data_IF_798610707726
#
_entry.id   IF_798610707726
#
_cell.length_a   1.000
_cell.length_b   1.000
_cell.length_c   1.000
_cell.angle_alpha   90.00
_cell.angle_beta   90.00
_cell.angle_gamma   90.00
#
_symmetry.space_group_name_H-M   'P 1'
#
loop_
_entity.id
_entity.type
_entity.pdbx_description
1 polymer ?
#
# COMPACT_ATOMS: atom_id res chain seq x y z
N UNK A 1 78.13 57.86 42.07
CA UNK A 1 78.28 56.39 42.73
C UNK A 1 77.30 56.04 44.18
N UNK A 2 76.52 55.55 43.93
CA UNK A 2 75.82 54.17 44.74
C UNK A 2 74.69 53.45 44.32
N UNK A 3 74.68 52.41 44.24
CA UNK A 3 73.66 51.41 43.97
C UNK A 3 72.65 50.93 44.96
N UNK A 4 71.91 50.25 44.50
CA UNK A 4 70.83 49.45 45.25
C UNK A 4 69.82 50.22 46.06
N UNK A 5 68.67 49.78 45.43
CA UNK A 5 67.81 48.75 46.39
C UNK A 5 66.69 47.92 45.24
N UNK A 6 66.34 46.07 45.94
CA UNK A 6 65.33 45.38 45.03
C UNK A 6 64.29 45.33 45.28
N UNK A 7 62.89 45.02 44.73
CA UNK A 7 62.25 43.64 44.65
C UNK A 7 60.99 44.24 45.12
N UNK A 8 59.78 44.25 44.16
CA UNK A 8 58.60 44.11 44.40
C UNK A 8 58.25 43.46 43.69
N UNK A 9 58.33 41.69 43.31
CA UNK A 9 57.63 41.12 42.29
C UNK A 9 56.32 40.76 42.84
N UNK A 10 55.20 41.04 41.61
CA UNK A 10 53.77 40.39 42.00
C UNK A 10 53.18 39.70 39.95
N UNK A 11 53.59 39.12 39.62
CA UNK A 11 52.75 38.50 38.38
C UNK A 11 51.80 39.09 38.12
N UNK A 12 51.25 39.75 36.60
CA UNK A 12 50.60 39.58 35.91
C UNK A 12 50.34 39.71 34.29
N UNK A 13 50.10 38.26 34.74
CA UNK A 13 49.85 37.00 33.21
C UNK A 13 48.58 37.88 32.40
N UNK A 14 48.51 38.58 31.43
CA UNK A 14 47.24 38.68 30.57
C UNK A 14 47.50 38.24 29.29
N UNK A 15 47.18 36.87 29.14
CA UNK A 15 47.04 35.89 28.00
C UNK A 15 46.19 36.75 27.63
N UNK A 16 45.98 37.48 26.17
CA UNK A 16 44.66 38.28 25.59
C UNK A 16 44.22 37.08 24.86
N UNK A 17 43.78 36.31 24.96
CA UNK A 17 43.03 34.98 24.42
C UNK A 17 42.55 35.16 23.23
N UNK A 18 42.44 34.27 22.26
CA UNK A 18 41.69 33.61 21.48
C UNK A 18 40.55 33.36 21.83
N UNK A 19 39.18 34.21 21.77
CA UNK A 19 38.23 34.06 22.29
C UNK A 19 37.03 34.94 21.12
N UNK A 20 36.85 34.47 20.10
CA UNK A 20 35.43 34.68 19.05
C UNK A 20 35.49 34.20 18.32
N UNK A 21 34.43 33.05 18.61
CA UNK A 21 34.53 32.19 17.67
C UNK A 21 33.02 30.77 18.32
N UNK A 22 31.98 32.00 18.63
CA UNK A 22 31.06 31.31 19.49
C UNK A 22 29.55 32.40 19.38
N UNK A 23 28.86 32.34 17.93
CA UNK A 23 27.59 33.33 18.00
C UNK A 23 27.56 33.05 16.69
N UNK A 24 26.04 32.22 17.38
CA UNK A 24 25.27 32.10 16.03
C UNK A 24 25.30 31.00 15.06
N UNK A 25 25.21 29.71 15.54
CA UNK A 25 25.13 28.66 14.77
C UNK A 25 24.13 27.50 15.26
N UNK A 26 23.13 28.21 16.16
CA UNK A 26 21.74 27.33 17.16
C UNK A 26 20.38 27.63 16.88
N UNK A 27 20.14 28.77 15.54
CA UNK A 27 19.02 28.86 15.50
C UNK A 27 17.98 28.61 14.33
N UNK A 28 18.82 27.29 13.25
CA UNK A 28 18.13 26.85 12.03
C UNK A 28 17.99 25.30 12.24
N UNK A 29 17.90 24.38 13.62
CA UNK A 29 17.79 23.37 14.33
C UNK A 29 16.13 23.02 14.28
N UNK A 30 15.18 24.18 14.17
CA UNK A 30 13.95 24.41 14.43
C UNK A 30 13.29 23.52 12.86
N UNK A 31 13.59 22.16 13.04
CA UNK A 31 12.88 21.28 11.30
C UNK A 31 11.65 20.97 12.57
N UNK A 32 10.64 21.90 12.53
CA UNK A 32 9.41 21.26 13.00
C UNK A 32 9.07 20.26 12.34
N UNK A 33 8.62 19.26 13.07
CA UNK A 33 8.69 17.79 12.49
C UNK A 33 7.94 17.74 11.29
N UNK A 34 8.71 17.85 9.87
CA UNK A 34 8.16 17.44 8.78
C UNK A 34 7.58 16.08 9.05
N UNK A 35 6.39 15.85 8.55
CA UNK A 35 5.97 14.43 8.77
C UNK A 35 5.92 14.13 7.13
N UNK A 36 7.12 13.81 6.89
CA UNK A 36 7.37 12.99 5.72
C UNK A 36 6.56 11.90 5.41
N UNK A 37 6.30 11.58 4.25
CA UNK A 37 5.56 10.39 3.59
C UNK A 37 6.24 9.04 4.32
N UNK A 38 5.72 8.28 4.39
CA UNK A 38 6.52 6.94 4.92
C UNK A 38 6.50 5.73 3.98
N UNK A 39 7.59 5.82 3.05
CA UNK A 39 7.66 4.73 2.33
C UNK A 39 7.75 3.37 2.66
N UNK A 40 7.35 2.41 2.81
CA UNK A 40 7.09 0.88 3.28
C UNK A 40 7.17 -0.12 1.90
N UNK A 41 8.28 -0.42 1.58
CA UNK A 41 8.75 -1.99 0.34
C UNK A 41 7.80 -2.93 1.24
N UNK A 42 6.85 -3.75 1.00
CA UNK A 42 6.22 -5.20 0.90
C UNK A 42 6.61 -6.04 0.40
N UNK A 43 7.19 -7.29 0.47
CA UNK A 43 7.58 -8.34 0.16
C UNK A 43 6.72 -8.84 -1.36
N UNK A 44 5.36 -8.36 -1.37
CA UNK A 44 4.30 -8.85 -1.64
C UNK A 44 3.68 -9.97 -1.84
N UNK A 45 3.62 -11.03 -2.21
CA UNK A 45 2.82 -12.47 -2.26
C UNK A 45 3.36 -13.30 -3.36
N UNK A 46 2.72 -14.59 -3.00
CA UNK A 46 3.04 -16.28 -4.13
C UNK A 46 1.56 -17.17 -3.76
N UNK A 47 1.39 -17.71 -4.60
CA UNK A 47 0.34 -18.21 -4.29
C UNK A 47 -0.07 -19.34 -5.69
N UNK A 48 0.35 -21.01 -5.64
CA UNK A 48 -0.15 -21.60 -6.34
C UNK A 48 -1.00 -22.43 -5.99
N UNK A 49 -2.42 -22.51 -7.06
CA UNK A 49 -3.83 -23.34 -6.75
C UNK A 49 -4.07 -24.49 -8.26
N UNK A 50 -3.87 -25.72 -7.59
CA UNK A 50 -4.51 -26.62 -8.18
C UNK A 50 -6.67 -26.39 -8.16
N UNK A 51 -6.84 -26.27 -9.89
CA UNK A 51 -7.87 -26.47 -10.08
C UNK A 51 -8.48 -27.53 -10.10
N UNK A 52 -10.12 -27.97 -10.63
CA UNK A 52 -10.23 -29.14 -10.33
C UNK A 52 -10.36 -29.97 -11.05
N UNK A 53 -10.19 -29.35 -12.40
CA UNK A 53 -10.01 -29.77 -13.69
C UNK A 53 -7.96 -30.14 -13.95
N UNK A 54 -7.24 -29.85 -13.17
CA UNK A 54 -5.71 -30.62 -13.07
C UNK A 54 -4.87 -29.09 -13.53
N UNK A 55 -5.63 -27.88 -14.04
CA UNK A 55 -4.97 -26.65 -13.99
C UNK A 55 -4.15 -26.07 -13.02
N UNK A 56 -2.83 -25.99 -12.98
CA UNK A 56 -2.48 -25.16 -12.16
C UNK A 56 -2.62 -23.41 -12.18
N UNK A 57 -2.82 -22.52 -11.25
CA UNK A 57 -2.80 -21.01 -11.15
C UNK A 57 -1.56 -20.50 -10.35
N UNK A 58 -0.57 -20.30 -10.80
CA UNK A 58 0.35 -19.33 -10.17
C UNK A 58 -0.06 -18.03 -10.16
N UNK A 59 -0.04 -17.18 -9.31
CA UNK A 59 -0.56 -16.22 -9.12
C UNK A 59 0.84 -15.45 -8.16
N UNK A 60 1.64 -14.58 -8.70
CA UNK A 60 2.47 -13.39 -7.62
C UNK A 60 2.33 -11.99 -7.61
N UNK A 61 2.47 -11.68 -6.92
CA UNK A 61 2.56 -10.16 -6.57
C UNK A 61 3.88 -9.91 -6.38
N UNK A 62 4.97 -8.47 -7.18
CA UNK A 62 6.19 -8.16 -6.79
C UNK A 62 6.11 -6.84 -6.78
N UNK A 63 7.45 -6.33 -6.88
CA UNK A 63 6.98 -4.61 -6.84
C UNK A 63 6.38 -3.91 -5.82
N UNK A 64 5.62 -4.70 -5.10
CA UNK A 64 4.65 -3.73 -4.20
C UNK A 64 5.16 -2.93 -3.09
N UNK A 65 4.49 -1.58 -3.22
CA UNK A 65 4.88 -0.65 -2.24
C UNK A 65 3.94 0.43 -1.98
N UNK A 66 4.04 0.94 -0.63
CA UNK A 66 3.28 2.10 -0.23
C UNK A 66 4.32 3.26 0.05
N UNK A 67 3.90 4.61 -0.35
CA UNK A 67 3.84 5.63 0.34
C UNK A 67 2.67 6.52 1.07
N UNK A 68 3.17 6.73 2.81
CA UNK A 68 1.75 6.73 3.15
C UNK A 68 2.17 8.19 3.44
N UNK A 69 1.26 9.22 3.36
CA UNK A 69 1.25 10.63 3.26
C UNK A 69 0.39 10.80 4.83
N UNK A 70 0.76 12.38 5.18
CA UNK A 70 0.22 12.31 6.45
C UNK A 70 -0.80 13.39 6.09
N UNK A 71 -1.97 13.30 6.56
CA UNK A 71 -3.06 14.17 6.10
C UNK A 71 -2.73 15.41 5.92
N UNK A 72 -3.31 16.23 4.71
CA UNK A 72 -3.45 17.61 4.58
C UNK A 72 -4.09 18.36 5.14
N UNK A 73 -5.17 18.17 5.72
CA UNK A 73 -5.76 19.00 6.79
C UNK A 73 -5.44 18.50 8.02
N UNK A 74 -4.48 17.58 8.65
CA UNK A 74 -3.79 17.69 9.65
C UNK A 74 -4.59 17.00 10.89
N UNK A 75 -6.13 16.47 10.25
CA UNK A 75 -6.59 15.92 11.47
C UNK A 75 -6.45 14.16 11.49
N UNK A 76 -6.42 13.45 12.84
CA UNK A 76 -6.19 12.47 13.08
C UNK A 76 -7.10 11.05 12.36
N UNK A 77 -8.52 12.06 11.62
CA UNK A 77 -9.47 10.84 11.17
C UNK A 77 -9.17 10.20 9.67
N UNK A 78 -7.86 11.46 8.46
CA UNK A 78 -7.74 11.18 7.75
C UNK A 78 -6.46 10.75 7.41
N UNK A 79 -6.31 9.72 6.69
CA UNK A 79 -4.64 9.19 5.90
C UNK A 79 -5.17 9.03 4.39
N UNK A 80 -3.68 9.06 3.74
CA UNK A 80 -3.72 8.88 2.81
C UNK A 80 -2.59 8.04 2.32
N UNK A 81 -2.51 7.26 1.10
CA UNK A 81 -1.59 6.23 0.87
C UNK A 81 -0.91 6.37 -0.66
N UNK A 82 -0.07 6.32 -1.70
CA UNK A 82 0.20 5.74 -3.08
C UNK A 82 0.90 4.59 -2.69
N UNK A 83 0.30 3.67 -3.74
CA UNK A 83 0.21 2.03 -3.65
C UNK A 83 0.80 1.81 -5.33
N UNK A 84 1.53 1.10 -5.05
CA UNK A 84 2.24 0.53 -6.31
C UNK A 84 2.54 -1.18 -6.73
N UNK A 85 2.69 -1.87 -7.46
CA UNK A 85 3.02 -2.95 -7.52
C UNK A 85 2.57 -4.00 -8.92
N UNK A 86 2.74 -4.77 -9.36
CA UNK A 86 2.71 -5.80 -10.28
C UNK A 86 2.60 -6.93 -10.22
N UNK A 87 0.92 -7.33 -10.78
CA UNK A 87 0.26 -8.68 -10.28
C UNK A 87 0.60 -9.18 -11.86
N UNK A 88 0.75 -10.94 -11.33
CA UNK A 88 0.93 -11.55 -12.21
C UNK A 88 0.17 -13.23 -12.13
N UNK A 89 0.13 -13.65 -13.32
CA UNK A 89 -0.49 -15.38 -13.11
C UNK A 89 -0.04 -15.62 -14.38
N UNK A 90 0.36 -16.92 -14.40
CA UNK A 90 0.85 -17.65 -15.00
C UNK A 90 -0.04 -19.38 -15.05
N UNK A 91 -0.72 -19.68 -15.99
CA UNK A 91 -1.18 -20.95 -16.17
C UNK A 91 -0.34 -22.23 -16.53
N UNK A 92 -0.13 -23.27 -16.18
CA UNK A 92 -0.23 -24.46 -16.17
C UNK A 92 -0.59 -26.03 -16.34
N UNK A 93 -0.75 -27.33 -16.84
CA UNK A 93 -1.45 -27.96 -16.84
C UNK A 93 -1.76 -28.47 -18.18
N UNK A 94 -2.34 -30.03 -18.08
CA UNK A 94 -2.55 -30.49 -19.88
C UNK A 94 -4.09 -30.40 -20.14
N UNK A 95 -4.30 -29.19 -19.63
CA UNK A 95 -5.68 -28.57 -20.46
C UNK A 95 -5.72 -27.32 -21.08
N UNK A 96 -6.64 -27.38 -21.85
CA UNK A 96 -6.64 -26.01 -22.82
C UNK A 96 -7.21 -24.59 -21.87
N UNK A 97 -6.01 -23.85 -21.84
CA UNK A 97 -6.15 -22.60 -21.59
C UNK A 97 -6.44 -22.04 -22.34
N UNK A 98 -8.05 -20.71 -22.04
CA UNK A 98 -8.61 -19.89 -22.82
C UNK A 98 -8.30 -18.94 -21.93
N UNK A 99 -8.19 -18.39 -21.07
CA UNK A 99 -7.14 -17.23 -20.43
C UNK A 99 -7.87 -16.68 -19.40
N UNK A 100 -8.01 -15.68 -19.00
CA UNK A 100 -8.67 -15.13 -17.28
C UNK A 100 -8.44 -13.49 -17.51
N UNK A 101 -9.09 -13.27 -16.58
CA UNK A 101 -9.18 -11.85 -15.83
C UNK A 101 -8.38 -11.01 -14.03
N UNK A 102 -7.44 -10.39 -14.30
CA UNK A 102 -7.03 -10.09 -13.22
C UNK A 102 -7.65 -9.07 -12.39
N UNK A 103 -7.91 -8.91 -11.19
CA UNK A 103 -8.89 -7.71 -10.75
C UNK A 103 -7.75 -7.41 -9.58
N UNK A 104 -6.78 -6.76 -9.50
CA UNK A 104 -6.32 -5.86 -8.43
C UNK A 104 -6.73 -5.29 -7.61
N UNK A 105 -6.37 -5.14 -6.48
CA UNK A 105 -7.16 -4.61 -5.41
C UNK A 105 -6.33 -4.49 -4.07
N UNK A 106 -7.33 -3.37 -3.25
CA UNK A 106 -6.87 -3.26 -1.56
C UNK A 106 -7.87 -3.36 -0.70
N UNK A 107 -7.79 -3.82 0.17
CA UNK A 107 -8.91 -3.97 1.30
C UNK A 107 -7.91 -2.98 2.86
N UNK A 108 -8.86 -2.22 3.00
CA UNK A 108 -9.05 -0.84 4.22
C UNK A 108 -8.88 -1.50 5.27
N UNK A 109 -9.27 -1.77 6.36
CA UNK A 109 -9.32 -1.83 7.63
C UNK A 109 -9.60 -0.59 8.64
N UNK A 110 -10.29 -0.35 8.98
CA UNK A 110 -10.62 0.57 10.65
C UNK A 110 -10.81 0.10 11.81
N UNK A 111 -9.75 0.20 12.60
CA UNK A 111 -9.67 -0.58 14.02
C UNK A 111 -9.97 -1.84 13.92
N UNK A 112 -9.82 -3.02 12.72
CA UNK A 112 -9.72 -3.97 12.75
C UNK A 112 -8.31 -4.45 12.00
N UNK A 113 -8.07 -5.72 12.64
CA UNK A 113 -7.09 -6.59 11.64
C UNK A 113 -7.77 -7.44 11.07
N UNK A 114 -6.67 -7.35 9.48
CA UNK A 114 -7.10 -7.69 8.31
C UNK A 114 -5.94 -8.41 8.30
N UNK A 115 -5.05 -8.71 8.36
CA UNK A 115 -4.16 -9.67 8.53
C UNK A 115 -4.60 -11.06 8.37
N UNK A 116 -5.51 -11.40 9.01
CA UNK A 116 -5.76 -12.84 8.52
C UNK A 116 -6.85 -12.47 7.27
N UNK A 117 -6.45 -14.23 6.44
CA UNK A 117 -7.58 -14.43 4.90
C UNK A 117 -8.85 -14.71 5.41
N UNK A 118 -9.98 -13.56 5.58
CA UNK A 118 -10.95 -13.80 6.07
C UNK A 118 -10.99 -12.68 7.11
N UNK A 119 -11.73 -10.90 6.99
CA UNK A 119 -11.99 -10.02 7.03
C UNK A 119 -13.80 -10.68 6.86
N UNK A 120 -13.95 -11.22 8.70
CA UNK A 120 -15.37 -10.50 8.99
C UNK A 120 -15.84 -9.08 8.79
N UNK A 121 -15.76 -8.41 7.33
CA UNK A 121 -16.34 -7.27 6.78
C UNK A 121 -17.59 -7.52 7.20
N UNK A 122 -18.00 -6.35 8.07
CA UNK A 122 -19.43 -6.34 7.86
C UNK A 122 -20.36 -6.08 6.67
N UNK A 123 -21.29 -5.83 6.78
CA UNK A 123 -22.55 -5.91 5.42
C UNK A 123 -21.91 -4.87 4.59
N UNK A 124 -20.66 -4.20 4.44
CA UNK A 124 -20.07 -3.54 3.07
C UNK A 124 -18.90 -4.05 2.72
N UNK A 125 -18.58 -5.32 2.54
CA UNK A 125 -17.49 -5.75 1.49
C UNK A 125 -18.00 -5.96 0.53
N UNK A 126 -17.10 -5.38 -0.58
CA UNK A 126 -17.27 -5.75 -1.71
C UNK A 126 -16.55 -6.37 -2.79
N UNK A 127 -16.98 -7.49 -2.02
CA UNK A 127 -16.01 -8.84 -2.68
C UNK A 127 -17.37 -9.95 -1.79
N UNK A 128 -17.73 -10.64 -2.71
CA UNK A 128 -18.65 -12.16 -2.06
C UNK A 128 -17.33 -13.17 -1.71
N UNK A 129 -17.13 -13.10 -0.67
CA UNK A 129 -16.62 -14.78 -0.35
C UNK A 129 -17.42 -15.58 0.21
N UNK A 130 -18.41 -15.97 -0.44
CA UNK A 130 -19.12 -17.16 -0.32
C UNK A 130 -17.93 -18.65 -0.74
N UNK A 131 -17.29 -18.42 -1.56
CA UNK A 131 -16.57 -19.81 -1.50
C UNK A 131 -15.53 -19.56 -0.36
N UNK A 132 -15.68 -18.92 0.96
CA UNK A 132 -14.66 -18.86 2.18
C UNK A 132 -12.83 -18.53 1.08
N UNK A 133 -12.38 -18.93 0.49
CA UNK A 133 -10.96 -18.95 0.54
C UNK A 133 -10.56 -17.66 -0.52
N UNK A 134 -11.50 -17.41 -1.93
CA UNK A 134 -11.64 -16.97 -2.68
C UNK A 134 -12.84 -15.43 -2.73
N UNK A 135 -12.11 -14.92 -3.11
CA UNK A 135 -13.06 -13.13 -2.90
C UNK A 135 -13.30 -13.26 -4.87
N UNK A 136 -14.57 -13.35 -4.96
CA UNK A 136 -15.40 -12.81 -5.84
C UNK A 136 -15.40 -11.25 -5.85
N UNK A 137 -15.30 -10.35 -7.29
CA UNK A 137 -15.47 -9.24 -6.83
C UNK A 137 -16.97 -8.99 -7.75
N UNK A 138 -17.61 -8.04 -6.73
CA UNK A 138 -19.31 -7.94 -6.60
C UNK A 138 -19.36 -7.01 -7.93
N UNK A 139 -20.80 -6.76 -8.68
CA UNK A 139 -20.37 -5.93 -9.74
C UNK A 139 -21.20 -4.70 -9.62
N UNK A 140 -21.15 -3.73 -7.88
CA UNK A 140 -21.02 -2.49 -7.69
C UNK A 140 -19.56 -2.42 -6.49
N UNK A 141 -18.93 -3.07 -7.31
CA UNK A 141 -17.40 -3.00 -6.54
C UNK A 141 -16.82 -1.29 -6.22
N UNK A 142 -16.18 -1.20 -5.25
CA UNK A 142 -15.95 0.06 -5.31
C UNK A 142 -14.63 0.75 -6.09
N UNK A 143 -14.49 1.34 -7.47
CA UNK A 143 -13.34 1.58 -8.16
C UNK A 143 -12.84 3.32 -7.39
N UNK A 144 -11.39 3.30 -7.23
CA UNK A 144 -10.46 4.01 -6.30
C UNK A 144 -10.25 4.17 -4.92
N UNK A 145 -9.65 4.84 -4.20
CA UNK A 145 -9.45 4.40 -3.01
C UNK A 145 -10.08 5.42 -2.18
N UNK A 146 -10.73 6.23 -2.40
CA UNK A 146 -11.73 7.30 -1.08
C UNK A 146 -12.83 6.60 -0.28
N UNK A 147 -12.12 5.83 0.52
CA UNK A 147 -12.89 5.15 1.86
C UNK A 147 -13.43 6.11 3.03
N UNK A 148 -14.56 6.28 3.31
CA UNK A 148 -15.05 6.21 4.38
C UNK A 148 -15.49 5.39 5.28
N UNK A 149 -14.44 5.05 6.32
CA UNK A 149 -14.75 3.80 7.19
C UNK A 149 -14.96 4.57 8.87
N UNK A 150 -16.12 4.03 9.65
CA UNK A 150 -15.96 3.89 11.03
C UNK A 150 -15.16 3.06 11.57
N UNK A 151 -14.64 2.80 13.00
CA UNK A 151 -14.34 1.79 13.91
C UNK A 151 -14.83 0.56 13.82
N UNK A 152 -14.28 -0.66 13.50
CA UNK A 152 -14.98 -1.88 13.35
C UNK A 152 -15.26 -2.20 11.64
N UNK A 153 -14.88 -1.29 10.69
CA UNK A 153 -15.33 -1.22 9.48
C UNK A 153 -13.98 -1.54 8.41
N UNK A 154 -14.05 -2.46 7.53
CA UNK A 154 -13.17 -2.94 6.57
C UNK A 154 -14.19 -2.48 5.19
N UNK A 155 -13.25 -2.11 4.05
CA UNK A 155 -13.91 -1.76 2.72
C UNK A 155 -12.74 -2.20 1.78
N UNK A 156 -13.35 -2.51 0.70
CA UNK A 156 -12.60 -3.00 -0.43
C UNK A 156 -12.50 -2.04 -1.32
N UNK A 157 -11.60 -1.84 -2.37
CA UNK A 157 -11.59 -1.24 -4.02
C UNK A 157 -11.21 -1.88 -5.03
N UNK A 158 -11.25 -1.84 -5.97
CA UNK A 158 -10.54 -2.32 -7.19
C UNK A 158 -9.22 -1.06 -8.00
N UNK A 159 -8.28 -1.79 -8.14
CA UNK A 159 -7.38 -0.28 -8.74
C UNK A 159 -7.14 0.09 -10.23
N UNK A 160 -7.91 -0.87 -10.67
CA UNK A 160 -7.92 -0.88 -12.55
C UNK A 160 -9.23 -0.30 -12.51
N UNK A 161 -9.26 0.81 -13.64
CA UNK A 161 -10.26 1.10 -14.42
C UNK A 161 -10.42 1.72 -16.00
N UNK A 162 -10.58 0.26 -16.52
CA UNK A 162 -10.20 0.28 -18.01
C UNK A 162 -11.46 -0.04 -18.48
N UNK A 163 -11.58 1.35 -19.32
CA UNK A 163 -12.84 1.68 -20.50
C UNK A 163 -12.68 0.71 -21.45
N UNK A 164 -13.84 -0.26 -21.71
CA UNK A 164 -14.27 -0.93 -22.64
C UNK A 164 -15.39 -0.66 -23.28
N UNK A 165 -15.61 -1.17 -25.16
CA UNK A 165 -17.12 -0.90 -25.06
C UNK A 165 -17.87 -1.79 -24.93
N UNK A 166 -19.41 -1.88 -24.39
CA UNK A 166 -20.00 -3.01 -24.09
C UNK A 166 -20.57 -3.34 -25.67
N UNK A 167 -21.74 -4.20 -25.77
CA UNK A 167 -21.93 -5.04 -27.05
C UNK A 167 -23.40 -4.15 -27.27
N UNK A 168 -23.56 -2.68 -26.79
CA UNK A 168 -24.05 -1.60 -27.45
C UNK A 168 -23.40 -0.33 -27.76
N UNK A 169 -22.06 -0.34 -27.49
CA UNK A 169 -21.40 0.88 -28.08
C UNK A 169 -20.96 1.73 -27.02
N UNK A 170 -21.69 1.33 -25.77
CA UNK A 170 -21.31 2.33 -24.47
C UNK A 170 -20.35 1.83 -23.76
N UNK A 171 -19.31 3.01 -23.48
CA UNK A 171 -18.70 3.00 -22.71
C UNK A 171 -18.82 2.49 -21.54
N UNK A 172 -17.99 1.08 -20.86
CA UNK A 172 -18.05 0.91 -19.65
C UNK A 172 -16.94 0.67 -19.31
N UNK A 173 -16.67 0.57 -17.80
CA UNK A 173 -15.90 0.76 -17.23
C UNK A 173 -15.52 -0.83 -16.74
N UNK A 174 -14.21 -1.41 -16.33
CA UNK A 174 -13.90 -2.36 -16.07
C UNK A 174 -12.89 -2.61 -15.13
N UNK A 175 -12.88 -3.60 -14.06
CA UNK A 175 -12.22 -2.98 -12.92
C UNK A 175 -11.64 -4.11 -13.17
N UNK A 176 -10.92 -4.72 -14.16
CA UNK A 176 -9.89 -6.00 -14.49
C UNK A 176 -9.16 -5.84 -15.55
N UNK A 177 -8.13 -6.62 -15.99
CA UNK A 177 -7.30 -6.80 -17.30
C UNK A 177 -7.38 -7.94 -17.48
N UNK A 178 -8.21 -8.21 -18.91
CA UNK A 178 -7.85 -9.63 -19.58
C UNK A 178 -6.79 -10.03 -20.37
N UNK A 179 -6.45 -11.25 -19.99
CA UNK A 179 -5.22 -12.08 -20.67
C UNK A 179 -6.11 -13.09 -21.36
N UNK A 180 -5.13 -13.83 -22.25
CA UNK A 180 -5.54 -14.49 -23.02
C UNK A 180 -4.29 -16.04 -23.18
N UNK A 181 -4.65 -16.89 -23.42
CA UNK A 181 -3.63 -18.01 -23.42
C UNK A 181 -2.95 -18.35 -21.60
N UNK A 182 -1.79 -18.72 -22.01
CA UNK A 182 -1.30 -19.21 -20.38
C UNK A 182 -0.81 -18.51 -19.38
N UNK A 183 -0.60 -17.11 -19.74
CA UNK A 183 -0.38 -15.95 -18.70
C UNK A 183 -0.75 -14.48 -18.90
N UNK A 184 -0.54 -13.71 -17.75
CA UNK A 184 -1.41 -12.33 -17.96
C UNK A 184 -0.52 -11.94 -16.73
N UNK A 185 -0.55 -10.24 -16.78
CA UNK A 185 0.26 -9.25 -16.01
C UNK A 185 -0.26 -7.95 -16.18
N UNK A 186 -0.54 -7.31 -14.77
CA UNK A 186 -0.82 -5.92 -14.60
C UNK A 186 0.09 -5.24 -13.95
N UNK A 187 0.45 -4.15 -14.08
CA UNK A 187 0.85 -3.09 -12.97
C UNK A 187 0.36 -1.55 -12.70
N UNK A 188 0.17 -1.71 -11.58
CA UNK A 188 -0.17 -0.11 -11.23
C UNK A 188 0.50 0.60 -10.13
N UNK A 189 0.84 1.61 -11.02
CA UNK A 189 1.94 2.57 -9.79
C UNK A 189 1.06 4.14 -9.47
N UNK A 190 1.43 4.49 -7.89
CA UNK A 190 0.63 5.66 -7.43
C UNK A 190 -0.75 5.89 -7.29
N UNK A 191 -1.58 4.38 -6.97
CA UNK A 191 -2.73 4.53 -7.02
C UNK A 191 -3.20 4.74 -5.19
N UNK A 192 -4.43 5.55 -5.74
CA UNK A 192 -4.49 6.55 -4.15
C UNK A 192 -5.27 5.17 -3.35
N UNK A 193 -4.86 5.88 -1.83
CA UNK A 193 -5.61 5.15 -0.95
C UNK A 193 -6.17 6.37 0.16
N UNK A 194 -7.24 6.89 -0.16
CA UNK A 194 -8.20 7.81 0.79
C UNK A 194 -8.61 7.28 1.43
N UNK A 195 -8.38 7.41 3.13
CA UNK A 195 -8.90 7.35 4.45
C UNK A 195 -9.52 8.50 4.72
N UNK A 196 -10.70 8.36 5.24
CA UNK A 196 -11.98 9.28 5.81
C UNK A 196 -12.45 8.19 7.12
N UNK A 197 -12.25 9.64 8.30
CA UNK A 197 -13.69 8.94 9.40
C UNK A 197 -13.10 7.75 9.71
N UNK A 198 -11.33 7.17 10.01
CA UNK A 198 -11.03 6.31 10.57
C UNK A 198 -10.10 7.29 12.33
N UNK A 199 -10.42 6.96 13.12
CA UNK A 199 -10.12 7.84 14.50
C UNK A 199 -8.83 6.74 14.96
N UNK A 200 -8.40 5.58 14.96
CA UNK A 200 -7.66 4.72 15.18
C UNK A 200 -6.76 4.07 14.26
N UNK A 201 -5.99 2.83 14.73
CA UNK A 201 -5.31 2.54 13.67
C UNK A 201 -6.09 2.04 12.54
N UNK A 202 -5.49 1.80 11.45
CA UNK A 202 -5.55 1.45 10.27
C UNK A 202 -4.57 0.73 9.42
N UNK A 203 -5.35 -0.10 8.77
CA UNK A 203 -4.45 -1.43 7.85
C UNK A 203 -5.05 -1.17 6.48
N UNK A 204 -3.77 -1.85 5.92
CA UNK A 204 -4.55 -2.38 3.95
C UNK A 204 -3.35 -3.54 3.46
N UNK A 205 -4.14 -4.11 3.03
CA UNK A 205 -3.35 -5.08 2.14
C UNK A 205 -4.07 -5.05 0.60
N UNK A 206 -2.79 -5.07 -0.09
CA UNK A 206 -3.29 -5.96 -1.80
C UNK A 206 -4.12 -7.17 -1.22
N UNK A 207 -4.96 -7.23 -2.63
CA UNK A 207 -5.47 -8.45 -3.09
C UNK A 207 -5.39 -8.26 -4.58
N UNK A 208 -5.16 -9.96 -5.70
CA UNK A 208 -5.05 -10.21 -7.05
C UNK A 208 -6.19 -11.12 -6.75
N UNK A 209 -7.33 -10.55 -7.11
CA UNK A 209 -8.11 -11.94 -7.37
C UNK A 209 -8.15 -12.19 -9.40
N UNK A 210 -7.85 -13.67 -9.40
CA UNK A 210 -7.79 -14.04 -10.81
C UNK A 210 -9.09 -15.04 -10.83
N UNK A 211 -9.51 -14.38 -11.81
CA UNK A 211 -10.81 -15.46 -13.43
C UNK A 211 -10.12 -16.45 -13.77
N UNK A 212 -10.26 -17.31 -13.86
CA UNK A 212 -9.41 -18.60 -14.58
C UNK A 212 -10.41 -19.22 -15.45
N UNK A 213 -10.38 -19.29 -16.77
CA UNK A 213 -11.41 -19.69 -17.69
C UNK A 213 -10.75 -20.66 -18.63
N UNK A 214 -11.08 -21.96 -18.38
CA UNK A 214 -10.38 -23.09 -18.98
C UNK A 214 -11.75 -24.04 -19.77
N UNK A 215 -11.81 -24.94 -20.73
CA UNK A 215 -12.89 -25.39 -21.41
C UNK A 215 -13.72 -26.26 -20.26
N UNK A 216 -13.40 -26.33 -19.39
CA UNK A 216 -14.10 -26.99 -18.30
C UNK A 216 -14.33 -26.44 -17.23
N UNK A 217 -13.96 -25.35 -16.66
CA UNK A 217 -14.33 -24.74 -15.42
C UNK A 217 -14.15 -23.29 -15.65
N UNK A 218 -14.85 -22.16 -14.97
CA UNK A 218 -14.73 -21.02 -14.24
C UNK A 218 -14.53 -21.01 -13.07
N UNK A 219 -13.12 -20.88 -12.46
CA UNK A 219 -12.98 -20.54 -11.09
C UNK A 219 -11.91 -19.34 -10.93
N UNK A 220 -12.40 -18.88 -9.02
CA UNK A 220 -11.51 -17.28 -8.92
C UNK A 220 -10.35 -18.26 -7.78
N UNK A 221 -8.93 -17.41 -7.72
CA UNK A 221 -7.79 -17.87 -7.24
C UNK A 221 -7.68 -16.12 -6.90
N UNK A 222 -7.73 -15.98 -5.40
CA UNK A 222 -7.20 -14.73 -4.52
C UNK A 222 -6.04 -15.12 -4.37
N UNK A 223 -5.02 -14.31 -4.70
CA UNK A 223 -3.78 -14.10 -3.83
C UNK A 223 -3.91 -12.82 -2.85
N UNK A 224 -3.13 -12.74 -1.41
CA UNK A 224 -3.70 -12.09 -0.69
C UNK A 224 -2.18 -11.24 -0.32
N UNK A 225 -1.72 -10.50 -0.69
CA UNK A 225 -0.80 -9.62 0.07
C UNK A 225 0.00 -9.08 1.69
N UNK A 226 0.88 -9.13 2.36
CA UNK A 226 1.40 -8.79 3.34
C UNK A 226 0.20 -7.29 3.55
N UNK A 227 -0.22 -7.61 5.12
CA UNK A 227 -1.06 -6.36 5.27
C UNK A 227 0.27 -5.41 5.91
N UNK A 228 0.10 -4.26 5.61
CA UNK A 228 0.68 -2.82 6.13
C UNK A 228 0.05 -1.96 6.56
N UNK A 229 0.48 -1.42 7.72
CA UNK A 229 -0.44 0.02 8.51
C UNK A 229 -0.34 1.27 7.83
N UNK A 230 -1.47 2.01 7.83
CA UNK A 230 -1.55 3.07 7.40
C UNK A 230 -1.53 4.66 8.40
N UNK A 231 -1.13 3.98 9.88
CA UNK A 231 -0.87 4.83 10.95
C UNK A 231 -2.05 5.16 11.67
#
# INVERSE_FOLDING_TARGET
MNTNRANGRRWGVRVSGLGAAAAVALGLFSTGAANADTFVALPGGDLSKTLSDGTVVHVWLDGESANIDPSLDATPVHRNAWVSGNAHVELSGDTTVVGGSIYPGYTVGCQVDISGGGVDGGPSASMDWSDGENAKPDAGGNIGGNLTLVPGQAKSFYVLDTEEKDDFGQDVHKTRNKFQGAGGSVAWSDETIGLTGCGGYAQARAFVSVEVETDNVISWVTLWGKAFSLG
#
